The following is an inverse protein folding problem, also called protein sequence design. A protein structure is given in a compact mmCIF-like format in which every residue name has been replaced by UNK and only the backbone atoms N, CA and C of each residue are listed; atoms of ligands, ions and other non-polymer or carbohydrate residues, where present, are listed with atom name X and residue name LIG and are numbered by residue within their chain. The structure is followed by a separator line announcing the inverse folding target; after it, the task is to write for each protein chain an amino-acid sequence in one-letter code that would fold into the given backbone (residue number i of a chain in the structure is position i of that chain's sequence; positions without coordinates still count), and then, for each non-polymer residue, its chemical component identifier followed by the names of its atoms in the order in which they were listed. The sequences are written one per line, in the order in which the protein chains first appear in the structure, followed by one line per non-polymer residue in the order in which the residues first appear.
data_IF_927189347222
#
_entry.id   IF_927189347222
#
_cell.length_a   1.000
_cell.length_b   1.000
_cell.length_c   1.000
_cell.angle_alpha   90.00
_cell.angle_beta   90.00
_cell.angle_gamma   90.00
#
_symmetry.space_group_name_H-M   'P 1'
#
loop_
_entity.id
_entity.type
_entity.pdbx_description
1 polymer ?
#
# COMPACT_ATOMS: atom_id res chain seq x y z
N UNK A 1 6.45 -4.97 21.67
CA UNK A 1 7.04 -4.15 20.11
C UNK A 1 6.46 -5.54 19.06
N UNK A 2 5.88 -5.24 18.21
CA UNK A 2 5.98 -5.95 16.72
C UNK A 2 6.81 -6.53 16.65
N UNK A 3 7.03 -8.00 16.20
CA UNK A 3 8.15 -8.76 15.66
C UNK A 3 8.10 -9.49 14.23
N UNK A 4 8.36 -9.42 13.22
CA UNK A 4 8.15 -9.85 11.82
C UNK A 4 9.34 -10.58 11.50
N UNK A 5 10.61 -10.98 12.77
CA UNK A 5 11.76 -11.80 12.49
C UNK A 5 11.59 -13.30 12.02
N UNK A 6 12.03 -13.46 10.88
CA UNK A 6 12.18 -14.75 9.92
C UNK A 6 10.83 -14.47 9.05
N UNK A 7 10.01 -12.96 8.86
CA UNK A 7 9.28 -13.28 7.84
C UNK A 7 9.57 -12.20 6.34
N UNK A 8 9.26 -12.44 5.16
CA UNK A 8 9.56 -12.05 4.20
C UNK A 8 8.14 -11.29 3.72
N UNK A 9 8.89 -9.58 3.34
CA UNK A 9 7.82 -8.76 3.18
C UNK A 9 7.56 -8.63 1.92
N UNK A 10 6.91 -8.20 0.86
CA UNK A 10 6.94 -7.48 -0.40
C UNK A 10 5.90 -6.42 -0.06
N UNK A 11 6.82 -5.38 -0.73
CA UNK A 11 6.18 -4.01 -0.35
C UNK A 11 6.33 -3.27 -1.93
N UNK A 12 5.10 -2.90 -2.49
CA UNK A 12 5.25 -1.82 -4.01
C UNK A 12 5.12 0.13 -3.33
N UNK A 13 5.66 0.42 -4.02
CA UNK A 13 5.99 2.25 -3.83
C UNK A 13 6.92 2.18 -3.03
N UNK A 14 8.09 1.47 -2.82
CA UNK A 14 8.73 1.65 -1.65
C UNK A 14 10.00 2.91 -1.51
N UNK A 15 9.91 3.36 -2.57
CA UNK A 15 11.00 4.37 -2.90
C UNK A 15 10.36 5.79 -2.01
N UNK A 16 9.84 6.19 -2.03
CA UNK A 16 9.20 7.27 -1.29
C UNK A 16 7.94 7.24 -0.21
N UNK A 17 7.43 8.22 0.75
CA UNK A 17 6.09 7.92 1.10
C UNK A 17 5.60 7.61 2.31
N UNK A 18 4.20 6.74 2.20
CA UNK A 18 4.31 5.59 2.89
C UNK A 18 5.03 4.13 2.56
N UNK A 19 5.28 3.80 1.24
CA UNK A 19 5.95 2.80 0.98
C UNK A 19 7.37 3.35 1.76
N UNK A 20 7.84 4.23 1.48
CA UNK A 20 9.24 3.84 2.12
C UNK A 20 9.58 3.60 3.95
N UNK A 21 8.34 4.43 4.12
CA UNK A 21 8.37 4.25 5.89
C UNK A 21 7.47 2.95 6.33
N UNK A 22 6.82 2.05 5.61
CA UNK A 22 6.34 0.63 5.11
C UNK A 22 7.96 0.07 5.32
N UNK A 23 8.91 0.00 4.24
CA UNK A 23 9.86 -0.66 4.38
C UNK A 23 10.63 -0.86 5.61
N UNK A 24 11.28 0.60 5.90
CA UNK A 24 11.54 0.83 7.18
C UNK A 24 10.96 -0.13 7.98
N UNK A 25 9.93 0.41 8.66
CA UNK A 25 8.94 -0.49 10.17
C UNK A 25 9.35 -1.65 10.06
N UNK A 26 9.03 -2.29 8.73
CA UNK A 26 9.22 -3.75 8.68
C UNK A 26 10.41 -4.27 8.70
N UNK A 27 11.58 -3.81 8.33
CA UNK A 27 12.91 -3.85 8.80
C UNK A 27 13.12 -3.82 10.26
N UNK A 28 12.78 -2.65 10.65
CA UNK A 28 12.65 -2.61 12.24
C UNK A 28 12.68 -3.61 13.35
N UNK A 29 11.14 -4.21 12.33
CA UNK A 29 10.79 -5.42 13.25
C UNK A 29 11.13 -6.55 12.87
N UNK A 30 12.42 -6.55 11.96
CA UNK A 30 13.05 -7.82 11.81
C UNK A 30 13.01 -8.80 10.31
N UNK A 31 12.09 -7.87 9.62
CA UNK A 31 11.35 -8.77 8.37
C UNK A 31 12.96 -8.67 7.35
N UNK A 32 12.85 -9.55 6.58
CA UNK A 32 13.59 -9.34 4.91
C UNK A 32 12.37 -8.46 4.11
N UNK A 33 12.82 -7.54 3.43
CA UNK A 33 11.98 -6.68 2.26
C UNK A 33 12.27 -6.53 1.28
N UNK A 34 11.38 -7.44 0.46
CA UNK A 34 11.87 -7.30 -0.80
C UNK A 34 11.00 -5.90 -1.61
N UNK A 35 10.93 -4.74 -2.15
CA UNK A 35 10.11 -3.43 -2.73
C UNK A 35 10.27 -3.08 -3.77
N UNK A 36 9.19 -2.78 -4.41
CA UNK A 36 8.84 -2.42 -5.96
C UNK A 36 8.87 -0.79 -6.06
N UNK A 37 9.50 -0.05 -7.19
CA UNK A 37 9.34 1.24 -7.44
C UNK A 37 9.81 1.48 -8.65
N UNK A 38 9.11 2.43 -9.48
CA UNK A 38 9.60 3.22 -11.00
C UNK A 38 10.26 3.99 -10.31
N UNK A 39 10.74 4.50 -9.23
CA UNK A 39 11.81 5.36 -8.95
C UNK A 39 13.16 4.82 -8.31
N UNK A 40 13.72 4.54 -9.24
CA UNK A 40 15.32 3.81 -9.12
C UNK A 40 16.18 4.41 -7.87
N UNK A 41 16.10 5.99 -7.88
CA UNK A 41 17.12 6.69 -7.14
C UNK A 41 16.09 6.57 -6.29
N UNK A 42 15.07 6.81 -5.87
CA UNK A 42 14.21 6.61 -4.35
C UNK A 42 14.23 5.62 -4.04
N UNK A 43 14.16 4.36 -4.46
CA UNK A 43 14.53 3.16 -4.44
C UNK A 43 15.99 2.71 -3.63
N UNK A 44 16.87 3.02 -4.05
CA UNK A 44 18.68 3.30 -3.90
C UNK A 44 18.54 4.00 -2.68
N UNK A 45 17.73 5.03 -2.41
CA UNK A 45 18.30 5.55 -1.32
C UNK A 45 17.25 4.89 0.14
N UNK A 46 16.05 4.38 -0.05
CA UNK A 46 15.26 3.62 1.26
C UNK A 46 16.49 2.52 1.38
N UNK A 47 16.93 1.72 -0.03
CA UNK A 47 17.62 0.16 0.58
C UNK A 47 18.82 0.89 1.03
N UNK A 48 19.61 1.82 0.96
CA UNK A 48 20.42 2.42 2.05
C UNK A 48 20.16 2.89 3.32
N UNK A 49 19.30 3.34 3.33
CA UNK A 49 18.49 3.95 4.68
C UNK A 49 17.78 2.52 5.56
N UNK A 50 17.89 1.43 4.99
CA UNK A 50 17.54 0.11 5.71
C UNK A 50 19.11 -0.24 6.18
N UNK A 51 18.76 -1.59 7.43
CA UNK A 51 19.78 -2.48 7.83
C UNK A 51 20.29 -2.95 6.85
N UNK A 52 21.27 -3.06 7.02
CA UNK A 52 22.64 -3.74 5.95
C UNK A 52 21.98 -5.34 5.12
N UNK A 53 21.31 -5.12 3.84
CA UNK A 53 20.84 -6.55 3.55
C UNK A 53 19.59 -6.91 3.91
N UNK A 54 18.78 -6.05 5.16
CA UNK A 54 17.30 -6.23 5.16
C UNK A 54 15.92 -6.35 4.04
N UNK A 55 16.61 -4.88 3.42
CA UNK A 55 15.94 -4.80 2.38
C UNK A 55 16.22 -4.58 0.89
N UNK A 56 15.74 -5.18 -0.15
CA UNK A 56 16.19 -5.13 -1.60
C UNK A 56 15.25 -4.29 -2.19
N UNK A 57 15.72 -3.64 -3.54
CA UNK A 57 14.97 -2.82 -4.26
C UNK A 57 14.63 -3.57 -5.85
N UNK A 58 13.90 -3.90 -6.03
CA UNK A 58 13.34 -3.95 -7.37
C UNK A 58 13.11 -3.26 -8.52
N UNK A 59 13.35 -2.44 -9.27
CA UNK A 59 12.51 -1.45 -10.22
C UNK A 59 11.42 -2.33 -11.11
N UNK A 60 10.39 -1.47 -10.26
CA UNK A 60 8.73 -2.39 -10.66
C UNK A 60 7.50 -1.17 -10.93
N UNK A 61 7.43 -1.23 -12.07
CA UNK A 61 6.25 -0.70 -12.54
C UNK A 61 4.93 -1.57 -12.57
N UNK A 62 3.97 -1.31 -11.85
CA UNK A 62 2.86 -2.36 -11.09
C UNK A 62 1.56 -2.22 -12.44
N UNK A 63 1.81 -1.62 -13.75
CA UNK A 63 1.06 -1.29 -14.53
C UNK A 63 1.75 -2.52 -15.48
N UNK A 64 2.55 -3.22 -15.19
CA UNK A 64 3.74 -3.84 -16.47
C UNK A 64 3.90 -5.17 -15.76
N UNK A 65 2.72 -6.45 -16.51
CA UNK A 65 3.00 -7.94 -16.01
C UNK A 65 3.93 -8.56 -16.36
N UNK A 66 5.09 -8.16 -16.92
CA UNK A 66 6.00 -8.78 -17.37
C UNK A 66 7.02 -8.48 -16.25
N UNK A 67 7.11 -6.90 -15.92
CA UNK A 67 8.00 -7.10 -14.26
C UNK A 67 7.65 -7.83 -13.27
N UNK A 68 5.87 -7.58 -13.37
CA UNK A 68 5.20 -8.16 -12.06
C UNK A 68 5.93 -9.54 -11.83
N UNK A 69 5.74 -10.24 -12.84
CA UNK A 69 6.44 -11.73 -13.35
C UNK A 69 7.93 -12.14 -12.95
N UNK A 70 8.33 -11.09 -13.43
CA UNK A 70 10.13 -11.31 -12.98
C UNK A 70 10.36 -11.26 -11.62
N UNK A 71 9.81 -9.97 -10.86
CA UNK A 71 9.79 -9.44 -9.10
C UNK A 71 9.28 -10.45 -8.47
N UNK A 72 7.84 -11.29 -8.95
CA UNK A 72 7.71 -12.60 -8.34
C UNK A 72 8.47 -13.73 -8.54
N UNK A 73 9.50 -13.74 -9.64
CA UNK A 73 10.34 -14.60 -9.64
C UNK A 73 11.89 -14.34 -8.66
N UNK A 74 12.25 -13.43 -8.68
CA UNK A 74 13.14 -13.07 -8.35
C UNK A 74 13.37 -12.59 -6.76
N UNK A 75 11.83 -12.46 -5.87
CA UNK A 75 11.48 -13.05 -4.68
C UNK A 75 11.53 -14.33 -4.36
N UNK A 76 11.32 -15.32 -5.46
CA UNK A 76 10.73 -16.67 -5.28
C UNK A 76 11.78 -17.59 -4.92
N UNK A 77 13.29 -16.49 -5.09
CA UNK A 77 14.52 -17.49 -4.70
C UNK A 77 14.88 -17.53 -3.05
N UNK A 78 14.36 -16.65 -2.82
CA UNK A 78 13.81 -16.36 -1.37
C UNK A 78 12.62 -17.55 -0.55
N UNK A 79 12.73 -17.21 0.65
CA UNK A 79 11.76 -18.29 1.68
C UNK A 79 10.64 -17.43 1.07
N UNK A 80 9.03 -18.46 1.22
CA UNK A 80 7.94 -18.07 0.71
C UNK A 80 7.38 -16.84 1.25
N UNK A 81 6.82 -15.48 0.29
CA UNK A 81 6.05 -14.44 1.10
C UNK A 81 5.43 -14.73 1.69
N UNK A 82 5.61 -14.03 3.31
CA UNK A 82 4.76 -14.21 4.24
C UNK A 82 3.83 -12.88 4.14
N UNK A 83 4.45 -11.44 3.62
CA UNK A 83 3.57 -10.32 3.77
C UNK A 83 3.67 -9.52 2.39
N UNK A 84 2.33 -9.03 1.74
CA UNK A 84 2.40 -8.42 0.72
C UNK A 84 1.47 -6.84 1.36
N UNK A 85 2.50 -5.93 1.03
CA UNK A 85 2.03 -4.57 1.32
C UNK A 85 1.71 -3.95 -0.36
N UNK A 86 0.67 -3.47 -0.41
CA UNK A 86 0.51 -2.90 -1.52
C UNK A 86 -0.15 -1.15 -1.76
N UNK A 87 1.18 -0.55 -1.93
CA UNK A 87 1.53 0.81 -1.65
C UNK A 87 1.32 1.97 -2.83
N UNK A 88 2.19 0.87 -3.83
CA UNK A 88 1.82 2.37 -5.03
C UNK A 88 0.51 2.67 -6.12
N UNK A 89 0.84 3.82 -6.06
CA UNK A 89 -0.23 4.43 -6.23
C UNK A 89 -0.25 5.80 -6.28
N UNK A 90 -1.08 6.65 -7.69
CA UNK A 90 -0.58 7.96 -8.57
C UNK A 90 -2.18 8.56 -8.35
N UNK A 91 -1.80 9.92 -8.51
CA UNK A 91 -3.34 10.49 -8.43
C UNK A 91 -2.78 11.97 -8.79
N UNK A 92 -4.04 12.77 -9.60
CA UNK A 92 -3.34 14.39 -10.05
C UNK A 92 -5.11 14.87 -10.10
N UNK A 93 -5.17 15.89 -9.16
CA UNK A 93 -6.73 16.56 -8.97
C UNK A 93 -7.10 16.84 -10.38
N UNK A 94 -8.55 17.05 -11.00
CA UNK A 94 -9.24 17.48 -11.60
C UNK A 94 -10.30 17.05 -11.93
N UNK A 95 -11.12 18.51 -12.28
CA UNK A 95 -12.67 17.95 -12.99
C UNK A 95 -13.13 16.75 -13.96
N UNK A 96 -13.94 16.37 -13.04
CA UNK A 96 -14.16 14.77 -13.93
C UNK A 96 -14.62 14.79 -15.14
N UNK A 97 -15.24 16.32 -15.69
CA UNK A 97 -15.37 16.69 -17.47
C UNK A 97 -13.91 16.51 -18.06
N UNK A 98 -12.78 17.06 -17.50
CA UNK A 98 -11.40 17.12 -18.04
C UNK A 98 -10.71 15.95 -17.53
N UNK A 99 -11.13 14.78 -17.67
CA UNK A 99 -10.34 13.95 -17.70
C UNK A 99 -10.34 13.07 -18.93
N UNK A 100 -9.69 12.84 -19.27
CA UNK A 100 -9.56 11.92 -20.47
C UNK A 100 -9.53 10.51 -20.85
N UNK A 101 -9.87 9.66 -21.32
CA UNK A 101 -10.10 8.02 -21.28
C UNK A 101 -8.19 7.93 -20.84
N UNK A 102 -7.31 8.34 -21.44
CA UNK A 102 -6.09 7.81 -20.85
C UNK A 102 -5.88 7.88 -19.97
N UNK A 103 -6.23 8.74 -19.45
CA UNK A 103 -6.26 9.71 -17.75
C UNK A 103 -6.88 8.89 -16.84
N UNK A 104 -8.25 8.21 -16.85
CA UNK A 104 -9.04 7.61 -16.22
C UNK A 104 -7.99 5.85 -16.53
N UNK A 105 -7.40 5.40 -17.72
CA UNK A 105 -6.89 4.28 -17.10
C UNK A 105 -5.74 3.53 -16.38
N UNK A 106 -5.38 4.86 -16.66
CA UNK A 106 -4.05 5.00 -16.18
C UNK A 106 -3.83 5.29 -14.57
N UNK A 107 -5.10 5.74 -13.81
CA UNK A 107 -5.54 6.01 -12.60
C UNK A 107 -6.14 4.17 -11.89
N UNK A 108 -6.74 3.52 -13.11
CA UNK A 108 -7.47 2.38 -12.85
C UNK A 108 -6.16 1.26 -12.95
N UNK A 109 -5.40 1.71 -13.68
CA UNK A 109 -4.37 0.65 -13.85
C UNK A 109 -3.46 0.37 -12.44
N UNK A 110 -3.10 1.62 -12.46
CA UNK A 110 -1.79 2.15 -11.02
C UNK A 110 -2.80 1.52 -9.80
N UNK A 111 -3.76 2.14 -9.80
CA UNK A 111 -4.28 2.36 -8.00
C UNK A 111 -5.50 1.03 -7.60
N UNK A 112 -6.29 0.51 -9.11
CA UNK A 112 -6.76 -0.53 -8.62
C UNK A 112 -6.03 -1.80 -8.96
N UNK A 113 -5.91 -1.95 -10.82
CA UNK A 113 -4.98 -3.36 -11.46
C UNK A 113 -3.98 -3.32 -10.88
N UNK A 114 -2.93 -2.38 -10.48
CA UNK A 114 -1.81 -3.14 -9.97
C UNK A 114 -1.35 -3.65 -8.79
N UNK A 115 -2.27 -3.17 -7.86
CA UNK A 115 -2.43 -4.57 -5.96
C UNK A 115 -3.29 -5.69 -6.80
N UNK A 116 -4.06 -5.55 -7.82
CA UNK A 116 -4.57 -7.18 -8.23
C UNK A 116 -3.52 -7.96 -8.87
N UNK A 117 -2.93 -7.59 -9.34
CA UNK A 117 -2.12 -8.22 -10.40
C UNK A 117 -0.64 -8.61 -9.31
N UNK A 118 0.24 -7.68 -8.66
CA UNK A 118 0.82 -8.38 -7.26
C UNK A 118 0.60 -9.75 -6.63
N UNK A 119 -1.20 -9.08 -6.32
CA UNK A 119 -1.41 -10.53 -5.06
C UNK A 119 -1.56 -11.36 -6.17
N UNK A 120 -1.91 -11.65 -7.64
CA UNK A 120 -1.99 -12.53 -8.39
C UNK A 120 -0.95 -13.08 -8.77
N UNK A 121 0.12 -12.30 -8.65
CA UNK A 121 1.31 -13.01 -8.48
C UNK A 121 2.20 -14.01 -7.56
N UNK A 122 1.87 -13.63 -6.25
CA UNK A 122 2.23 -14.00 -4.84
C UNK A 122 1.75 -14.78 -4.35
N UNK A 123 0.09 -14.71 -4.57
CA UNK A 123 -1.07 -15.61 -3.92
C UNK A 123 -0.85 -17.11 -4.49
N UNK A 124 -0.29 -17.57 -4.77
CA UNK A 124 0.11 -19.17 -5.72
C UNK A 124 0.83 -19.75 -4.67
N UNK A 125 2.04 -18.79 -4.61
CA UNK A 125 2.83 -19.52 -3.17
C UNK A 125 2.95 -19.11 -1.90
N UNK A 126 1.95 -17.92 -1.66
CA UNK A 126 1.58 -17.64 -0.29
C UNK A 126 0.59 -18.89 0.59
N UNK A 127 -0.24 -19.28 -0.55
CA UNK A 127 -1.30 -20.35 -0.61
C UNK A 127 -0.85 -21.72 -0.24
N UNK A 128 -0.09 -22.13 -1.14
CA UNK A 128 0.83 -23.56 -1.11
C UNK A 128 1.77 -23.37 0.45
N UNK A 129 2.22 -22.76 0.99
CA UNK A 129 2.99 -22.63 1.97
C UNK A 129 1.94 -23.05 3.50
N UNK A 130 1.10 -23.31 3.35
CA UNK A 130 0.04 -22.87 4.09
C UNK A 130 0.63 -22.24 5.69
N UNK A 131 0.66 -21.13 5.29
CA UNK A 131 1.51 -20.39 6.11
C UNK A 131 0.21 -19.15 6.60
N UNK A 132 0.65 -18.94 7.92
CA UNK A 132 -0.69 -17.61 8.17
C UNK A 132 -0.20 -16.12 7.22
N UNK A 133 -0.62 -15.86 6.09
CA UNK A 133 -0.40 -14.64 5.37
C UNK A 133 -1.27 -13.77 5.65
N UNK A 134 -0.31 -12.60 5.27
CA UNK A 134 -1.21 -11.03 5.40
C UNK A 134 -0.93 -10.42 4.21
N UNK A 135 -2.00 -9.69 3.80
CA UNK A 135 -2.28 -8.90 2.71
C UNK A 135 -2.42 -7.48 2.54
N UNK A 136 -2.07 -6.21 3.15
CA UNK A 136 -2.29 -4.94 3.59
C UNK A 136 -2.50 -4.41 2.35
N UNK A 137 -3.75 -3.72 2.00
CA UNK A 137 -3.66 -3.18 0.90
C UNK A 137 -3.84 -1.23 1.69
N UNK A 138 -3.21 -0.54 0.65
CA UNK A 138 -3.48 0.64 0.76
C UNK A 138 -4.81 1.85 -0.56
N UNK A 139 -5.90 1.89 0.23
CA UNK A 139 -6.36 2.91 0.01
C UNK A 139 -6.43 3.97 -0.29
N UNK A 140 -7.36 4.79 0.57
CA UNK A 140 -7.71 5.87 0.76
C UNK A 140 -8.96 6.61 1.11
N UNK A 141 -9.04 7.27 2.22
CA UNK A 141 -10.54 8.38 2.85
C UNK A 141 -11.33 8.85 1.63
N UNK A 142 -10.02 9.53 0.11
CA UNK A 142 -11.09 9.30 -0.79
C UNK A 142 -12.06 8.32 -1.67
N UNK A 143 -11.73 7.10 -1.12
CA UNK A 143 -12.39 5.21 -1.82
C UNK A 143 -13.54 5.43 -0.76
N UNK A 144 -13.62 5.79 0.87
CA UNK A 144 -14.60 5.68 1.42
C UNK A 144 -15.85 6.69 1.10
N UNK A 145 -15.55 8.40 1.06
CA UNK A 145 -16.53 9.44 1.28
C UNK A 145 -16.25 9.89 0.18
N UNK A 146 -15.87 9.99 -0.96
CA UNK A 146 -15.26 10.30 -2.20
C UNK A 146 -14.75 11.68 -1.57
N UNK A 147 -13.85 12.46 -2.85
CA UNK A 147 -12.95 13.44 -2.95
C UNK A 147 -13.38 14.58 -4.08
N UNK A 148 -13.54 15.50 -4.25
CA UNK A 148 -13.70 16.51 -5.56
C UNK A 148 -12.51 17.18 -6.07
N UNK A 149 -12.88 16.53 -6.93
CA UNK A 149 -11.58 16.50 -8.36
C UNK A 149 -10.93 15.14 -8.11
N UNK A 150 -10.83 14.36 -7.68
CA UNK A 150 -10.52 13.03 -7.53
C UNK A 150 -11.53 11.88 -7.72
N UNK A 151 -12.65 11.76 -8.73
CA UNK A 151 -13.40 11.37 -8.83
C UNK A 151 -12.75 9.69 -9.25
N UNK A 152 -12.03 9.48 -10.06
CA UNK A 152 -11.88 8.37 -10.76
C UNK A 152 -10.92 7.27 -9.58
N UNK A 153 -10.08 8.42 -9.10
CA UNK A 153 -9.03 7.81 -7.95
C UNK A 153 -10.00 7.37 -6.57
N UNK A 154 -11.00 7.98 -6.60
CA UNK A 154 -12.12 7.59 -5.18
C UNK A 154 -12.89 6.54 -5.47
N UNK A 155 -13.14 6.14 -7.12
CA UNK A 155 -13.70 4.88 -7.37
C UNK A 155 -12.83 4.12 -7.75
N UNK A 156 -11.43 3.85 -7.79
CA UNK A 156 -10.27 2.92 -7.91
C UNK A 156 -10.00 2.13 -6.31
N UNK A 157 -9.87 3.57 -5.47
CA UNK A 157 -9.61 3.45 -4.18
C UNK A 157 -10.82 2.43 -3.32
N UNK A 158 -12.25 2.86 -3.80
CA UNK A 158 -13.00 2.27 -2.99
C UNK A 158 -13.01 0.75 -3.93
N UNK A 159 -12.93 0.28 -4.93
CA UNK A 159 -12.43 -1.10 -5.63
C UNK A 159 -11.67 -1.63 -4.70
N UNK A 160 -9.98 -1.19 -4.51
CA UNK A 160 -9.60 -1.58 -3.74
C UNK A 160 -9.93 -2.05 -1.81
N UNK A 161 -10.90 -1.35 -1.49
CA UNK A 161 -11.81 -1.73 -0.65
C UNK A 161 -13.14 -3.23 -0.78
N UNK A 162 -13.72 -3.30 -2.00
CA UNK A 162 -14.01 -4.30 -2.22
C UNK A 162 -13.17 -5.39 -2.28
N UNK A 163 -11.98 -5.45 -3.24
CA UNK A 163 -11.12 -6.11 -3.55
C UNK A 163 -10.75 -6.78 -2.30
N UNK A 164 -10.50 -6.05 -1.23
CA UNK A 164 -9.94 -6.36 0.32
C UNK A 164 -11.16 -7.07 0.80
N UNK A 165 -12.03 -6.74 0.92
CA UNK A 165 -13.11 -7.74 1.25
C UNK A 165 -13.48 -9.59 0.66
N UNK A 166 -13.40 -9.06 -0.62
CA UNK A 166 -13.64 -10.19 -1.07
C UNK A 166 -12.30 -11.34 -1.20
N UNK A 167 -11.38 -10.67 -1.61
CA UNK A 167 -9.59 -11.59 -1.34
C UNK A 167 -10.03 -12.41 -0.21
N UNK A 168 -10.42 -11.34 1.00
CA UNK A 168 -10.12 -11.95 2.55
C UNK A 168 -10.76 -13.41 2.98
N UNK A 169 -12.35 -13.29 2.41
CA UNK A 169 -13.29 -14.40 2.01
C UNK A 169 -12.31 -15.66 1.32
N UNK A 170 -12.31 -15.60 0.39
CA UNK A 170 -11.90 -16.60 -0.66
C UNK A 170 -10.53 -17.17 0.06
N UNK A 171 -9.61 -16.03 0.72
CA UNK A 171 -8.22 -16.82 1.04
C UNK A 171 -8.51 -17.39 2.53
N UNK A 172 -9.48 -17.08 3.61
CA UNK A 172 -9.34 -17.25 5.10
C UNK A 172 -9.05 -18.55 5.12
N UNK A 173 -9.87 -20.15 4.38
CA UNK A 173 -9.36 -21.10 4.86
C UNK A 173 -7.78 -21.36 4.65
N UNK A 174 -6.73 -20.90 3.62
CA UNK A 174 -5.85 -20.76 3.51
C UNK A 174 -4.81 -20.24 4.63
N UNK A 175 -5.57 -19.59 5.87
CA UNK A 175 -5.21 -18.84 7.01
C UNK A 175 -4.42 -17.08 6.11
N UNK A 176 -4.63 -16.49 5.65
CA UNK A 176 -4.27 -15.48 4.54
C UNK A 176 -5.35 -14.52 5.02
N UNK A 177 -4.99 -13.71 6.28
CA UNK A 177 -5.52 -12.19 6.34
C UNK A 177 -5.38 -11.01 5.03
N UNK A 178 -6.68 -10.85 4.94
CA UNK A 178 -6.33 -9.43 4.04
C UNK A 178 -7.27 -8.61 4.94
N UNK A 179 -6.65 -6.96 4.96
CA UNK A 179 -7.12 -5.83 5.53
C UNK A 179 -6.45 -4.70 4.51
N UNK A 180 -7.27 -3.59 4.87
CA UNK A 180 -6.99 -1.90 3.89
C UNK A 180 -7.16 -0.84 4.93
N UNK A 181 -5.84 -0.45 5.04
CA UNK A 181 -6.07 1.18 5.12
C UNK A 181 -6.21 1.94 4.37
N UNK A 182 -6.77 3.23 5.10
CA UNK A 182 -7.15 4.28 4.13
C UNK A 182 -6.33 5.47 4.70
N UNK A 183 -5.83 5.80 4.11
CA UNK A 183 -5.11 6.82 5.09
C UNK A 183 -5.65 8.18 4.79
N UNK A 184 -5.68 8.90 5.81
CA UNK A 184 -6.15 10.76 5.26
C UNK A 184 -4.85 11.42 4.57
N UNK A 185 -5.16 12.67 4.31
CA UNK A 185 -3.80 13.51 3.90
C UNK A 185 -2.33 13.38 4.80
N UNK A 186 -1.44 13.15 4.29
CA UNK A 186 -0.21 12.82 4.42
C UNK A 186 0.92 13.15 4.01
N UNK A 187 1.73 13.53 4.71
CA UNK A 187 3.14 14.32 4.36
C UNK A 187 4.19 13.32 3.42
N UNK A 188 3.79 13.33 1.69
CA UNK A 188 3.96 12.54 1.27
C UNK A 188 4.92 13.71 -0.12
N UNK A 189 5.65 13.38 -0.75
CA UNK A 189 5.72 13.64 -2.47
C UNK A 189 4.41 14.08 -3.03
N UNK A 190 3.80 13.27 -3.17
CA UNK A 190 2.14 13.42 -3.78
C UNK A 190 1.13 14.69 -3.06
N UNK A 191 0.93 14.57 -1.89
CA UNK A 191 0.85 16.03 -1.22
C UNK A 191 1.40 17.14 -1.53
N UNK A 192 2.68 17.16 -1.64
CA UNK A 192 3.96 18.07 -1.46
C UNK A 192 3.86 18.94 -2.80
N UNK A 193 3.40 17.86 -3.88
CA UNK A 193 2.95 18.70 -5.31
C UNK A 193 1.74 19.44 -5.19
N UNK A 194 0.94 19.45 -4.30
CA UNK A 194 -0.57 20.56 -4.47
C UNK A 194 0.26 21.44 -3.91
N UNK A 195 0.09 22.57 -4.71
CA UNK A 195 -0.40 24.02 -3.67
C UNK A 195 -0.32 24.14 -2.41
N UNK A 196 0.24 25.46 -1.96
CA UNK A 196 0.27 25.32 -0.32
C UNK A 196 -1.04 25.63 0.13
N UNK A 197 -1.68 26.45 -0.14
CA UNK A 197 -3.31 26.60 -0.08
C UNK A 197 -3.71 25.61 0.25
N UNK A 198 -3.68 24.59 -0.67
CA UNK A 198 -4.41 23.03 -0.61
C UNK A 198 -4.11 22.18 0.23
N UNK A 199 -2.75 22.56 0.78
CA UNK A 199 -2.12 21.59 2.01
C UNK A 199 -2.92 21.95 3.22
N UNK A 200 -2.69 23.01 3.14
CA UNK A 200 -3.26 24.20 4.59
C UNK A 200 -4.60 23.89 4.85
N UNK A 201 -5.38 23.44 3.77
CA UNK A 201 -7.04 23.87 3.76
C UNK A 201 -6.83 22.03 3.96
N UNK A 202 -5.77 20.89 3.68
CA UNK A 202 -6.37 19.64 4.15
C UNK A 202 -6.45 19.64 5.53
N UNK A 203 -5.26 20.38 6.13
CA UNK A 203 -4.63 19.99 7.13
C UNK A 203 -5.61 20.48 8.37
N UNK A 204 -6.23 21.67 7.85
CA UNK A 204 -7.24 22.67 8.38
C UNK A 204 -8.47 21.73 8.58
N UNK A 205 -8.84 20.97 7.87
CA UNK A 205 -10.01 20.32 7.59
C UNK A 205 -10.03 18.41 8.79
N UNK A 206 -8.91 17.91 8.35
CA UNK A 206 -8.89 17.49 9.44
C UNK A 206 -8.61 17.88 11.29
N UNK A 207 -9.60 16.83 12.18
CA UNK A 207 -10.04 17.08 13.52
C UNK A 207 -8.35 17.39 14.13
N UNK A 208 -7.10 16.48 13.81
CA UNK A 208 -5.84 16.84 14.44
C UNK A 208 -5.29 17.90 14.07
N UNK A 209 -5.89 18.80 13.12
CA UNK A 209 -5.36 20.10 12.62
C UNK A 209 -3.97 19.71 12.01
N UNK A 210 -3.53 18.51 11.63
CA UNK A 210 -2.29 18.24 10.58
C UNK A 210 -2.81 17.44 9.87
N UNK A 211 -1.60 17.47 8.88
CA UNK A 211 -1.52 16.05 7.93
C UNK A 211 -0.96 14.66 8.81
N UNK A 212 -0.95 14.09 8.39
CA UNK A 212 -0.15 12.29 8.90
C UNK A 212 0.88 12.52 8.36
N UNK A 213 1.78 11.88 9.15
CA UNK A 213 3.83 11.62 9.21
C UNK A 213 3.19 10.28 7.95
N UNK A 214 4.07 9.67 7.15
CA UNK A 214 4.26 8.59 6.74
C UNK A 214 4.20 7.53 7.46
N UNK A 215 5.31 7.50 8.86
CA UNK A 215 5.24 6.09 10.25
C UNK A 215 4.15 6.00 10.50
N UNK A 216 3.42 6.89 10.61
CA UNK A 216 1.96 7.05 11.11
C UNK A 216 0.82 5.81 10.75
N UNK A 217 0.78 5.80 9.19
CA UNK A 217 0.14 4.83 8.32
C UNK A 217 0.74 4.03 8.46
N UNK A 218 2.34 3.82 8.22
CA UNK A 218 3.03 2.30 8.54
C UNK A 218 3.14 1.55 9.87
N UNK A 219 2.73 2.48 10.72
CA UNK A 219 2.40 1.82 11.86
C UNK A 219 1.13 0.94 11.93
N UNK A 220 -0.11 1.24 11.37
CA UNK A 220 -1.11 0.57 11.11
C UNK A 220 -0.95 -0.40 10.32
N UNK A 221 0.05 -0.60 9.29
CA UNK A 221 0.19 -1.35 8.38
C UNK A 221 0.92 -2.40 8.67
N UNK A 222 2.07 -2.17 9.96
CA UNK A 222 2.21 -2.66 10.48
C UNK A 222 1.88 -3.72 11.75
N UNK A 223 0.83 -3.13 12.11
CA UNK A 223 -0.07 -3.70 12.70
C UNK A 223 -1.23 -4.73 12.34
N UNK A 224 -1.27 -4.72 10.85
CA UNK A 224 -2.30 -5.38 9.85
C UNK A 224 -1.48 -6.88 9.58
N UNK A 225 0.03 -6.16 9.38
CA UNK A 225 1.09 -7.34 9.17
C UNK A 225 1.79 -8.34 9.93
N UNK A 226 0.99 -8.15 11.10
CA UNK A 226 2.19 -9.13 12.51
C UNK A 226 0.62 -10.06 13.01
N UNK A 227 1.08 -10.83 13.97
CA UNK A 227 0.20 -11.62 14.33
C UNK A 227 -0.52 -11.63 15.18
N UNK A 228 -0.28 -9.67 15.82
CA UNK A 228 -1.48 -9.57 16.25
C UNK A 228 -2.90 -9.12 15.65
N UNK A 229 -2.79 -8.69 14.73
CA UNK A 229 -4.02 -9.03 13.36
C UNK A 229 -4.06 -10.32 13.11
N UNK A 230 -4.00 -11.73 13.76
CA UNK A 230 -3.93 -13.17 13.27
C UNK A 230 -5.42 -13.19 13.15
N UNK A 231 -6.31 -12.65 13.65
CA UNK A 231 -7.80 -12.74 13.19
C UNK A 231 -8.82 -11.92 12.74
N UNK A 232 -7.99 -10.64 12.74
CA UNK A 232 -8.90 -9.31 11.74
C UNK A 232 -8.74 -10.02 10.28
N UNK A 233 -9.39 -9.47 9.69
CA UNK A 233 -9.45 -9.79 8.10
C UNK A 233 -10.84 -9.42 7.56
N UNK A 234 -10.56 -8.38 6.41
CA UNK A 234 -11.63 -7.83 5.66
C UNK A 234 -12.13 -6.42 6.00
N UNK A 235 -11.11 -5.91 7.13
CA UNK A 235 -11.35 -4.76 7.85
C UNK A 235 -11.09 -3.29 6.85
N UNK A 236 -10.92 -2.29 7.14
CA UNK A 236 -10.77 -1.42 6.24
C UNK A 236 -11.24 0.18 7.41
N UNK A 237 -9.37 0.15 7.97
CA UNK A 237 -9.50 1.28 8.72
C UNK A 237 -8.77 2.54 8.59
N UNK A 238 -9.61 3.84 8.75
CA UNK A 238 -9.22 4.80 8.06
C UNK A 238 -7.93 5.51 9.31
N UNK A 239 -6.80 5.86 9.14
CA UNK A 239 -5.94 6.39 9.65
C UNK A 239 -5.30 7.85 9.60
N UNK A 240 -6.39 8.92 9.82
CA UNK A 240 -7.02 10.43 9.21
C UNK A 240 -6.98 11.08 10.54
N UNK A 241 -7.00 10.87 11.33
CA UNK A 241 -6.56 12.37 11.93
C UNK A 241 -8.36 12.51 12.63
N UNK A 242 -9.11 11.30 12.34
CA UNK A 242 -10.61 12.05 12.23
C UNK A 242 -11.39 12.46 11.23
N UNK A 243 -11.02 12.32 10.32
CA UNK A 243 -11.07 12.80 9.03
C UNK A 243 -12.83 12.05 8.37
N UNK A 244 -12.39 11.09 8.51
CA UNK A 244 -13.15 10.10 7.78
C UNK A 244 -13.69 9.12 9.02
N UNK A 245 -14.86 9.07 9.70
CA UNK A 245 -15.27 7.96 10.73
C UNK A 245 -16.50 7.38 9.83
N UNK A 246 -16.49 6.05 9.76
CA UNK A 246 -17.58 5.43 8.84
C UNK A 246 -17.15 3.84 9.46
N UNK A 247 -18.42 3.66 9.87
CA UNK A 247 -18.62 2.13 10.14
C UNK A 247 -19.20 1.45 9.14
#
# INVERSE_FOLDING_TARGET
MINLKGKVAVVTGGASGIGRACVLRMVEAGATVHFGDIDEAGGAETAALAATGSATFHPLDVTDRDQIERFATDVAASPAVDIIVNVAGWDRVQPFLDATPEFMDQILDINLKGPMNIVKAFLPSMMEAQQQGKIVNISSDAGRGGSLGETIYAGAKGGVIAFTKSLARETARAGICVNCVCPGPTDTPLLRMQPQSIQEKLARAVPFRRVAQPQEIADAVLFFSSDLAGYVTGQVLSVSGGLTMSG
#
